data_IF_588404573265
#
_entry.id   IF_588404573265
#
_cell.length_a   1.000
_cell.length_b   1.000
_cell.length_c   1.000
_cell.angle_alpha   90.00
_cell.angle_beta   90.00
_cell.angle_gamma   90.00
#
_symmetry.space_group_name_H-M   'P 1'
#
loop_
_entity.id
_entity.type
_entity.pdbx_description
1 polymer ?
#
# COMPACT_ATOMS: atom_id res chain seq x y z
N UNK A 1 15.44 -5.44 13.62
CA UNK A 1 14.68 -5.59 12.36
C UNK A 1 14.29 -3.68 11.80
N UNK A 2 14.29 -3.67 10.54
CA UNK A 2 13.93 -2.48 10.06
C UNK A 2 12.76 -2.41 9.01
N UNK A 3 11.56 -1.78 9.56
CA UNK A 3 10.27 -2.23 8.91
C UNK A 3 10.35 -0.67 7.70
N UNK A 4 9.44 -1.22 6.89
CA UNK A 4 9.07 0.30 5.73
C UNK A 4 7.36 0.18 5.97
N UNK A 5 6.80 1.27 6.54
CA UNK A 5 5.42 1.49 6.20
C UNK A 5 4.82 2.19 4.91
N UNK A 6 4.88 1.73 4.56
CA UNK A 6 4.09 2.01 2.55
C UNK A 6 2.70 2.56 2.76
N UNK A 7 2.37 3.22 3.83
CA UNK A 7 1.44 4.28 3.46
C UNK A 7 0.50 4.21 5.00
N UNK A 8 0.51 5.87 5.21
CA UNK A 8 0.31 6.23 7.02
C UNK A 8 -0.47 8.00 6.65
N UNK A 9 -1.50 7.93 6.97
CA UNK A 9 -2.22 9.21 6.66
C UNK A 9 -1.53 9.94 8.35
N UNK A 10 -0.52 10.57 7.96
CA UNK A 10 -0.02 11.13 9.44
C UNK A 10 -0.37 12.72 9.37
N UNK A 11 -0.96 12.96 8.12
CA UNK A 11 -1.65 14.67 8.48
C UNK A 11 -3.04 14.30 8.83
N UNK A 12 -3.50 13.08 9.09
CA UNK A 12 -4.76 13.35 9.34
C UNK A 12 -4.83 13.71 11.07
N UNK A 13 -5.78 14.66 11.72
CA UNK A 13 -5.89 15.39 12.65
C UNK A 13 -5.50 14.57 14.05
N UNK A 14 -5.95 12.96 13.85
CA UNK A 14 -5.98 12.23 14.67
C UNK A 14 -4.42 11.60 15.48
N UNK A 15 -3.43 12.04 14.06
CA UNK A 15 -2.33 11.60 14.52
C UNK A 15 -1.19 13.57 14.44
N UNK A 16 -1.84 14.06 13.39
CA UNK A 16 -0.79 15.31 13.30
C UNK A 16 -0.81 16.22 14.44
N UNK A 17 -2.03 16.24 15.63
CA UNK A 17 -1.55 16.76 17.12
C UNK A 17 -0.65 15.99 17.97
N UNK A 18 0.14 14.88 17.72
CA UNK A 18 0.72 13.91 18.59
C UNK A 18 1.75 13.30 17.61
N UNK A 19 2.48 14.22 16.41
CA UNK A 19 2.78 13.61 15.22
C UNK A 19 4.04 13.30 15.97
N UNK A 20 5.25 13.71 16.36
CA UNK A 20 6.41 13.73 17.22
C UNK A 20 6.40 12.47 18.12
N UNK A 21 5.59 12.58 18.47
CA UNK A 21 5.23 11.42 19.94
C UNK A 21 5.39 9.86 18.71
N UNK A 22 4.03 10.29 17.60
CA UNK A 22 3.90 8.70 16.97
C UNK A 22 5.21 8.48 16.28
N UNK A 23 5.95 9.14 15.63
CA UNK A 23 6.94 9.01 14.76
C UNK A 23 8.29 8.77 16.09
N UNK A 24 8.11 8.74 17.33
CA UNK A 24 8.95 8.05 18.16
C UNK A 24 9.12 6.56 18.86
N UNK A 25 7.56 6.31 18.31
CA UNK A 25 7.19 5.50 19.13
C UNK A 25 7.18 4.10 17.84
N UNK A 26 6.83 4.54 16.80
CA UNK A 26 7.46 4.04 15.36
C UNK A 26 8.54 3.31 15.19
N UNK A 27 9.83 4.73 15.81
CA UNK A 27 11.23 4.36 15.55
C UNK A 27 11.29 3.22 16.85
N UNK A 28 10.86 3.28 17.35
CA UNK A 28 11.20 2.66 18.86
C UNK A 28 10.51 0.94 18.65
N UNK A 29 9.22 1.00 17.89
CA UNK A 29 9.38 -0.43 17.11
C UNK A 29 10.30 -0.67 15.92
N UNK A 30 11.26 -0.07 15.42
CA UNK A 30 11.86 -0.80 14.12
C UNK A 30 11.22 -0.14 12.87
N UNK A 31 10.38 0.40 12.83
CA UNK A 31 9.47 1.53 11.54
C UNK A 31 10.92 2.50 11.45
N UNK A 32 11.61 2.30 10.21
CA UNK A 32 12.46 3.40 9.88
C UNK A 32 12.23 3.99 8.82
N UNK A 33 11.50 3.68 7.89
CA UNK A 33 10.72 4.49 6.92
C UNK A 33 9.54 4.37 6.91
N UNK A 34 8.79 5.63 6.36
CA UNK A 34 7.64 6.18 6.31
C UNK A 34 7.05 6.48 4.99
N UNK A 35 6.08 6.15 4.44
CA UNK A 35 5.44 6.86 3.38
C UNK A 35 4.15 7.42 3.92
N UNK A 36 4.25 8.70 3.47
CA UNK A 36 2.89 9.77 3.49
C UNK A 36 1.62 9.50 2.91
N UNK A 37 0.75 9.26 2.68
CA UNK A 37 -0.65 9.15 1.90
C UNK A 37 -0.82 10.38 1.55
N UNK A 38 -0.78 10.79 0.03
CA UNK A 38 -1.45 11.98 -0.45
C UNK A 38 -2.82 11.95 -1.21
N UNK A 39 -4.13 12.07 -0.46
CA UNK A 39 -5.45 11.30 -0.97
C UNK A 39 -5.72 12.69 -2.03
N UNK A 40 -5.49 13.66 -1.82
CA UNK A 40 -6.18 14.68 -2.51
C UNK A 40 -4.77 16.21 -2.74
N UNK A 41 -4.68 17.13 -3.84
CA UNK A 41 -3.98 18.27 -3.90
C UNK A 41 -3.66 18.69 -2.57
N UNK A 42 -4.54 18.59 -1.65
CA UNK A 42 -4.26 19.97 -0.39
C UNK A 42 -3.77 18.41 0.67
N UNK A 43 -4.23 17.51 0.60
CA UNK A 43 -3.35 16.29 1.26
C UNK A 43 -1.84 15.92 0.86
N UNK A 44 -1.54 15.87 -0.53
CA UNK A 44 -0.26 15.88 -0.97
C UNK A 44 0.55 17.10 -0.39
N UNK A 45 0.44 17.94 -0.72
CA UNK A 45 0.68 19.10 -0.42
C UNK A 45 1.40 19.11 1.30
N UNK A 46 0.69 19.08 2.26
CA UNK A 46 0.54 18.66 3.54
C UNK A 46 1.52 17.35 3.66
N UNK A 47 1.13 16.33 3.53
CA UNK A 47 2.47 15.46 3.28
C UNK A 47 3.75 15.78 2.94
N UNK A 48 3.68 16.12 1.56
CA UNK A 48 5.07 17.08 1.41
C UNK A 48 5.84 17.63 2.16
N UNK A 49 4.94 18.86 2.88
CA UNK A 49 5.24 19.79 4.14
C UNK A 49 5.65 19.03 5.31
N UNK A 50 5.27 17.79 5.70
CA UNK A 50 5.80 16.63 6.99
C UNK A 50 6.88 16.65 6.51
N UNK A 51 7.11 16.01 5.31
CA UNK A 51 8.70 15.78 5.08
C UNK A 51 9.83 16.31 5.45
N UNK A 52 9.36 17.34 5.09
CA UNK A 52 10.47 18.52 5.73
C UNK A 52 10.28 19.44 6.80
N UNK A 53 9.21 19.14 7.42
CA UNK A 53 9.37 20.23 8.68
C UNK A 53 9.61 18.47 9.48
N UNK A 54 9.33 17.34 9.37
CA UNK A 54 10.29 16.07 10.29
C UNK A 54 11.04 15.40 9.73
N UNK A 55 12.21 16.38 9.49
CA UNK A 55 13.24 15.73 8.59
C UNK A 55 14.33 14.63 9.87
N UNK A 56 14.58 15.81 10.70
CA UNK A 56 15.28 15.24 11.75
C UNK A 56 14.91 14.39 12.82
N UNK A 57 13.37 13.78 12.44
CA UNK A 57 12.71 13.02 13.46
C UNK A 57 13.60 11.63 13.51
N UNK A 58 14.64 10.94 12.93
CA UNK A 58 15.36 10.21 13.10
C UNK A 58 14.90 9.23 11.77
N UNK A 59 13.60 9.42 10.87
CA UNK A 59 12.80 8.31 10.58
C UNK A 59 13.17 9.13 8.82
N UNK A 60 13.35 8.10 8.03
CA UNK A 60 13.34 8.31 6.28
C UNK A 60 11.61 9.00 6.15
N UNK A 61 11.55 9.93 5.95
CA UNK A 61 9.73 10.15 5.29
C UNK A 61 9.65 10.73 3.72
N UNK A 62 8.70 9.69 3.62
CA UNK A 62 8.57 10.15 1.92
C UNK A 62 7.00 10.54 1.89
N UNK A 63 6.71 10.94 0.57
CA UNK A 63 4.96 10.40 0.43
C UNK A 63 4.82 10.44 -0.84
N UNK A 64 3.58 10.00 -1.18
CA UNK A 64 2.76 10.11 -2.17
C UNK A 64 2.62 11.05 -2.64
N UNK A 65 1.70 11.34 -4.12
CA UNK A 65 0.85 12.98 -4.23
C UNK A 65 -0.09 11.87 -5.32
N UNK A 66 -1.32 12.44 -4.85
CA UNK A 66 -2.57 11.83 -5.68
C UNK A 66 -3.76 12.84 -5.45
N UNK A 67 -4.45 11.76 -6.18
CA UNK A 67 -6.00 12.22 -5.82
C UNK A 67 -7.19 10.99 -5.93
N UNK A 68 -7.16 10.99 -4.79
CA UNK A 68 -8.34 9.64 -4.81
C UNK A 68 -9.55 9.40 -4.97
N UNK A 69 -9.66 8.46 -4.99
CA UNK A 69 -11.44 8.22 -6.27
C UNK A 69 -12.28 8.50 -5.86
N UNK A 70 -12.59 8.97 -4.48
CA UNK A 70 -13.51 10.12 -3.94
C UNK A 70 -13.72 11.11 -4.07
N UNK A 71 -12.38 12.05 -4.32
CA UNK A 71 -12.55 13.14 -4.96
C UNK A 71 -12.26 13.56 -6.27
N UNK A 72 -12.64 12.25 -7.56
CA UNK A 72 -12.34 12.38 -8.52
C UNK A 72 -13.40 13.21 -9.47
N UNK A 73 -14.60 13.86 -9.14
CA UNK A 73 -15.25 14.87 -9.47
C UNK A 73 -14.68 15.84 -9.88
N UNK A 74 -13.89 16.55 -8.70
CA UNK A 74 -12.52 17.50 -8.89
C UNK A 74 -11.80 17.86 -9.75
N UNK A 75 -11.11 16.59 -10.26
CA UNK A 75 -9.78 16.38 -11.37
C UNK A 75 -10.86 17.08 -12.12
N UNK A 76 -9.29 17.80 -12.80
CA UNK A 76 -9.39 18.96 -14.07
C UNK A 76 -8.17 19.04 -14.24
N UNK A 77 -8.23 19.62 -15.37
CA UNK A 77 -6.47 19.93 -15.74
C UNK A 77 -5.76 21.05 -15.06
N UNK A 78 -6.53 21.96 -14.41
CA UNK A 78 -5.80 21.87 -12.93
C UNK A 78 -4.97 21.55 -12.10
N UNK A 79 -5.63 20.35 -11.90
CA UNK A 79 -5.08 19.27 -10.92
C UNK A 79 -3.96 18.41 -11.53
N UNK A 80 -3.93 18.20 -12.58
CA UNK A 80 -3.00 17.80 -13.31
C UNK A 80 -1.79 18.35 -13.53
N UNK A 81 -1.81 19.58 -13.66
CA UNK A 81 -0.99 20.73 -13.50
C UNK A 81 0.40 21.00 -12.29
N UNK A 82 -1.01 20.52 -11.10
CA UNK A 82 -0.74 20.99 -9.66
C UNK A 82 0.28 19.85 -8.91
N UNK A 83 -0.52 18.67 -9.56
CA UNK A 83 0.16 17.18 -8.88
C UNK A 83 1.17 16.89 -10.58
N UNK A 84 1.46 17.57 -11.05
CA UNK A 84 2.91 17.05 -11.76
C UNK A 84 3.77 18.22 -10.78
N UNK A 85 3.35 19.48 -10.28
CA UNK A 85 4.43 20.30 -9.20
C UNK A 85 5.11 19.63 -8.50
N UNK A 86 3.78 19.23 -7.55
CA UNK A 86 4.42 17.74 -6.53
C UNK A 86 5.23 16.99 -6.52
N UNK A 87 5.01 16.11 -7.51
CA UNK A 87 5.79 14.64 -8.33
C UNK A 87 6.74 15.56 -8.84
N UNK A 88 7.06 16.55 -8.72
CA UNK A 88 9.11 16.82 -8.82
C UNK A 88 9.56 17.17 -7.56
N UNK A 89 9.25 16.84 -6.03
CA UNK A 89 9.50 17.50 -5.67
C UNK A 89 10.27 16.06 -4.97
N UNK A 90 11.27 15.76 -4.24
CA UNK A 90 12.42 15.24 -3.83
C UNK A 90 11.73 14.03 -2.65
N UNK A 91 11.11 14.30 -1.80
CA UNK A 91 10.63 13.13 -0.78
C UNK A 91 9.19 12.81 -1.40
N UNK A 92 8.42 12.90 -2.99
CA UNK A 92 7.43 12.58 -3.26
C UNK A 92 8.05 11.21 -4.02
N UNK A 93 7.43 10.13 -3.57
CA UNK A 93 7.76 8.52 -4.61
C UNK A 93 6.95 7.91 -5.22
N UNK A 94 6.12 8.33 -5.23
CA UNK A 94 4.64 7.56 -5.95
C UNK A 94 3.68 8.37 -6.39
N UNK A 95 3.31 8.52 -7.22
CA UNK A 95 1.50 9.01 -7.88
C UNK A 95 0.46 8.05 -7.34
N UNK A 96 -0.08 8.94 -6.30
CA UNK A 96 -1.42 8.40 -5.56
C UNK A 96 -1.08 9.16 -4.33
N UNK A 97 -2.52 8.55 -3.74
CA UNK A 97 -3.35 7.71 -3.86
C UNK A 97 -4.43 7.69 -4.88
N UNK A 98 -4.23 7.13 -5.98
CA UNK A 98 -5.36 7.07 -6.73
C UNK A 98 -5.93 5.50 -7.03
N UNK A 99 -6.96 5.41 -7.90
CA UNK A 99 -7.87 4.18 -8.08
C UNK A 99 -9.02 4.52 -8.68
N UNK A 100 -9.98 3.37 -8.04
CA UNK A 100 -11.22 2.97 -7.85
C UNK A 100 -11.68 2.76 -6.87
N UNK A 101 -12.95 2.88 -6.32
CA UNK A 101 -13.33 2.83 -4.86
C UNK A 101 -15.21 2.86 -5.53
N UNK A 102 -15.63 1.37 -6.09
CA UNK A 102 -17.23 1.38 -6.59
C UNK A 102 -17.99 0.60 -5.11
N UNK A 103 -17.41 0.59 -4.22
CA UNK A 103 -18.42 0.64 -2.34
C UNK A 103 -19.16 1.90 -1.93
N UNK A 104 -17.90 2.98 -2.24
CA UNK A 104 -18.55 3.89 -1.80
C UNK A 104 -19.09 5.07 -3.13
N UNK A 105 -18.74 4.99 -4.21
CA UNK A 105 -19.14 5.62 -5.07
C UNK A 105 -19.33 7.30 -5.09
N UNK A 106 -18.13 7.89 -4.14
CA UNK A 106 -19.00 9.15 -3.44
C UNK A 106 -17.91 10.49 -5.00
N UNK A 107 -17.66 9.59 -6.04
CA UNK A 107 -17.76 10.13 -7.53
C UNK A 107 -18.15 9.25 -8.21
N UNK A 108 -18.90 9.77 -9.18
CA UNK A 108 -19.00 8.95 -10.34
C UNK A 108 -18.05 8.31 -10.87
N UNK A 109 -18.22 7.08 -11.55
CA UNK A 109 -17.51 5.93 -12.19
C UNK A 109 -16.78 6.12 -13.21
N UNK A 110 -17.46 6.99 -14.00
CA UNK A 110 -16.53 7.58 -15.25
C UNK A 110 -15.67 8.68 -14.61
N UNK A 111 -16.24 9.51 -13.93
CA UNK A 111 -14.91 10.15 -13.07
C UNK A 111 -14.11 9.75 -12.51
N UNK A 112 -14.24 8.61 -11.64
CA UNK A 112 -12.83 8.09 -11.23
C UNK A 112 -12.31 7.24 -11.88
N UNK A 113 -12.58 6.72 -12.86
CA UNK A 113 -11.78 6.09 -14.06
C UNK A 113 -10.66 6.60 -14.66
N UNK A 114 -11.42 8.01 -15.34
CA UNK A 114 -11.18 9.39 -16.26
C UNK A 114 -9.75 9.77 -14.97
N UNK A 115 -9.74 10.37 -14.26
CA UNK A 115 -9.06 10.77 -12.63
C UNK A 115 -7.35 9.49 -13.04
N UNK A 116 -8.04 8.44 -12.95
CA UNK A 116 -7.30 7.42 -12.38
C UNK A 116 -6.18 7.04 -14.01
N UNK A 117 -6.74 6.80 -15.04
CA UNK A 117 -6.16 6.95 -16.30
C UNK A 117 -5.05 8.27 -16.35
N UNK A 118 -5.40 9.54 -16.47
CA UNK A 118 -4.86 10.73 -16.36
C UNK A 118 -4.11 10.92 -14.89
N UNK A 119 -3.88 10.29 -14.13
CA UNK A 119 -2.81 10.02 -13.43
C UNK A 119 -1.76 9.01 -13.39
N UNK A 120 -2.38 7.81 -14.11
CA UNK A 120 -1.41 7.14 -15.13
C UNK A 120 -0.56 7.76 -16.14
N UNK A 121 -1.08 7.93 -16.51
CA UNK A 121 -0.24 9.02 -17.61
C UNK A 121 0.62 9.59 -17.31
N UNK A 122 0.87 10.70 -16.04
CA UNK A 122 1.52 11.38 -15.49
C UNK A 122 2.77 10.68 -14.86
N UNK A 123 2.33 9.30 -14.23
CA UNK A 123 3.24 8.02 -13.36
C UNK A 123 4.28 7.65 -14.68
N UNK A 124 3.42 7.15 -15.95
CA UNK A 124 4.31 7.11 -17.50
C UNK A 124 5.41 8.40 -17.84
N UNK A 125 4.63 9.07 -17.36
CA UNK A 125 5.53 10.21 -18.24
C UNK A 125 7.02 11.19 -17.25
N UNK A 126 6.54 11.09 -16.06
CA UNK A 126 7.52 10.68 -14.63
C UNK A 126 8.23 9.99 -14.77
N UNK A 127 8.15 8.56 -14.89
CA UNK A 127 8.61 7.19 -14.84
C UNK A 127 8.47 6.83 -12.94
N UNK A 128 7.36 7.36 -12.37
CA UNK A 128 7.47 7.14 -10.91
C UNK A 128 6.53 6.09 -10.79
N UNK A 129 6.41 4.93 -9.65
CA UNK A 129 5.77 3.99 -9.46
C UNK A 129 4.15 4.65 -9.07
N UNK A 130 3.40 3.28 -8.95
CA UNK A 130 2.12 3.91 -8.59
C UNK A 130 1.56 3.53 -7.02
N UNK A 131 0.96 4.45 -6.75
CA UNK A 131 -0.04 3.60 -5.58
C UNK A 131 -1.13 3.56 -5.48
N UNK A 132 -2.08 2.65 -5.75
CA UNK A 132 -3.02 2.05 -5.89
C UNK A 132 -3.95 1.92 -4.50
N UNK A 133 -5.51 2.45 -4.67
CA UNK A 133 -6.48 2.58 -3.91
C UNK A 133 -7.72 1.33 -4.89
N UNK A 134 -8.12 0.36 -4.26
CA UNK A 134 -9.08 0.09 -4.52
C UNK A 134 -10.60 -0.94 -3.70
N UNK A 135 -11.21 -0.56 -4.01
CA UNK A 135 -12.26 -1.29 -3.83
C UNK A 135 -13.98 -1.44 -4.30
N UNK A 136 -13.81 -2.80 -4.63
CA UNK A 136 -14.76 -3.37 -5.36
C UNK A 136 -15.13 -3.31 -6.51
N UNK A 137 -13.36 -2.87 -7.27
CA UNK A 137 -13.43 -2.51 -8.74
C UNK A 137 -12.33 -3.31 -9.10
N UNK A 138 -12.38 -4.06 -8.48
CA UNK A 138 -10.84 -5.44 -9.13
C UNK A 138 -10.46 -5.66 -10.38
N UNK A 139 -11.33 -5.82 -11.11
CA UNK A 139 -11.54 -6.31 -13.03
C UNK A 139 -11.71 -4.84 -13.39
N UNK A 140 -12.27 -3.95 -12.92
CA UNK A 140 -12.31 -3.07 -13.77
C UNK A 140 -10.93 -1.98 -13.59
N UNK A 141 -9.94 -2.40 -12.49
CA UNK A 141 -8.71 -1.92 -12.49
C UNK A 141 -7.77 -2.57 -13.02
N UNK A 142 -8.10 -4.11 -13.38
CA UNK A 142 -6.92 -4.74 -13.42
C UNK A 142 -7.29 -4.53 -15.11
N UNK A 143 -8.43 -4.19 -15.72
CA UNK A 143 -8.52 -3.74 -17.34
C UNK A 143 -8.13 -2.18 -17.89
N UNK A 144 -7.90 -0.95 -16.74
CA UNK A 144 -7.69 -0.22 -17.07
C UNK A 144 -5.76 -0.18 -16.71
N UNK A 145 -5.59 -1.30 -15.74
CA UNK A 145 -3.86 -1.49 -16.11
C UNK A 145 -3.24 -1.91 -16.60
N UNK A 146 -3.93 -3.32 -17.52
CA UNK A 146 -3.45 -3.45 -18.49
C UNK A 146 -2.97 -2.83 -19.56
N UNK A 147 -3.31 -1.79 -19.99
CA UNK A 147 -3.30 -0.13 -20.60
C UNK A 147 -1.63 -0.07 -20.38
N UNK A 148 -1.16 0.40 -19.35
CA UNK A 148 -0.45 0.86 -19.02
C UNK A 148 0.95 0.46 -18.20
N UNK A 149 0.57 -0.95 -17.79
CA UNK A 149 1.57 -1.62 -16.90
C UNK A 149 3.14 -1.94 -17.57
N UNK A 150 2.90 -1.99 -19.36
CA UNK A 150 4.79 -2.29 -19.85
C UNK A 150 5.49 -0.54 -19.57
N UNK A 151 4.46 0.52 -19.76
CA UNK A 151 5.35 1.69 -19.44
C UNK A 151 5.38 2.33 -18.19
N UNK A 152 4.98 1.23 -17.21
CA UNK A 152 4.88 2.07 -15.45
C UNK A 152 6.27 1.36 -14.92
N UNK A 153 7.48 2.09 -14.13
CA UNK A 153 8.19 1.30 -13.48
C UNK A 153 7.52 -0.12 -12.67
N UNK A 154 6.76 0.13 -11.50
CA UNK A 154 6.46 -0.05 -10.69
C UNK A 154 4.63 -0.02 -10.42
N UNK A 155 4.08 -1.17 -9.81
CA UNK A 155 2.64 -0.53 -8.76
C UNK A 155 2.14 -0.80 -7.48
N UNK A 156 2.08 -0.44 -6.61
CA UNK A 156 1.26 -1.53 -5.26
C UNK A 156 -0.14 -1.01 -5.69
N UNK A 157 -1.04 -2.01 -5.38
CA UNK A 157 -2.17 -2.23 -4.62
C UNK A 157 -2.32 -1.80 -3.69
N UNK A 158 -2.50 -0.96 -2.69
CA UNK A 158 -2.34 -0.75 -1.19
C UNK A 158 -3.82 -1.37 -0.67
N UNK A 159 -4.04 -1.57 0.41
CA UNK A 159 -5.22 -1.89 1.58
C UNK A 159 -5.52 -3.40 0.60
N UNK A 160 -5.03 -3.96 0.42
CA UNK A 160 -5.73 -5.51 -0.08
C UNK A 160 -6.53 -6.15 0.42
N UNK A 161 -8.17 -6.37 -0.10
CA UNK A 161 -9.22 -6.64 0.85
C UNK A 161 -9.91 -7.55 -0.58
N UNK A 162 -9.39 -7.86 -1.56
CA UNK A 162 -10.07 -8.66 -2.26
C UNK A 162 -10.02 -10.06 -2.26
N UNK A 163 -10.69 -10.70 -3.34
CA UNK A 163 -10.81 -11.97 -3.47
C UNK A 163 -9.15 -12.80 -4.26
N UNK A 164 -9.71 -14.15 -4.26
CA UNK A 164 -8.02 -14.68 -5.22
C UNK A 164 -8.10 -14.85 -6.38
N UNK A 165 -8.97 -14.10 -6.97
CA UNK A 165 -9.40 -14.11 -8.54
C UNK A 165 -8.47 -12.25 -8.35
N UNK A 166 -9.08 -11.54 -8.23
CA UNK A 166 -8.28 -10.42 -7.92
C UNK A 166 -6.87 -10.24 -7.53
N UNK A 167 -6.54 -10.91 -6.40
CA UNK A 167 -4.91 -11.22 -6.44
C UNK A 167 -4.01 -11.22 -7.41
N UNK A 168 -4.68 -12.51 -8.27
CA UNK A 168 -3.74 -13.55 -9.78
C UNK A 168 -4.00 -12.09 -10.17
N UNK A 169 -4.74 -11.91 -10.86
CA UNK A 169 -5.04 -10.38 -11.73
C UNK A 169 -4.13 -9.32 -11.84
N UNK A 170 -3.76 -9.15 -10.57
CA UNK A 170 -2.98 -8.13 -9.85
C UNK A 170 -1.16 -8.81 -9.72
N UNK A 171 -0.96 -10.17 -9.72
CA UNK A 171 -0.14 -11.09 -9.71
C UNK A 171 0.48 -10.86 -10.99
N UNK A 172 -0.22 -11.36 -11.93
CA UNK A 172 0.20 -11.03 -13.53
C UNK A 172 0.04 -10.03 -14.33
N UNK A 173 0.09 -8.96 -13.70
CA UNK A 173 0.36 -7.44 -13.79
C UNK A 173 1.89 -7.42 -13.45
N UNK A 174 2.73 -7.82 -12.50
CA UNK A 174 3.51 -7.87 -11.08
C UNK A 174 3.81 -6.71 -10.68
N UNK A 175 1.94 -6.53 -9.98
CA UNK A 175 2.11 -5.62 -8.77
C UNK A 175 2.80 -6.25 -7.70
N UNK A 176 2.82 -5.04 -6.99
CA UNK A 176 3.39 -5.66 -5.45
C UNK A 176 1.61 -5.43 -4.34
N UNK A 177 1.55 -6.28 -3.16
CA UNK A 177 0.44 -6.16 -2.55
C UNK A 177 0.72 -5.66 -1.45
N UNK A 178 -0.21 -4.51 -1.10
CA UNK A 178 0.40 -4.02 0.64
C UNK A 178 -0.92 -4.96 1.24
N UNK A 179 -0.37 -5.13 2.49
CA UNK A 179 -1.45 -5.56 3.18
C UNK A 179 -1.06 -4.46 4.94
N UNK A 180 -2.31 -4.46 5.91
CA UNK A 180 -2.91 -3.90 6.22
C UNK A 180 -3.33 -4.85 7.42
N UNK A 181 -3.49 -3.57 8.40
CA UNK A 181 -3.94 -4.42 9.94
C UNK A 181 -5.67 -4.81 9.90
N UNK A 182 -6.21 -4.94 7.99
CA UNK A 182 -6.91 -5.59 7.72
C UNK A 182 -7.35 -7.39 7.97
N UNK A 183 -6.07 -7.67 7.87
CA UNK A 183 -5.19 -9.27 8.00
C UNK A 183 -5.88 -9.43 9.58
N UNK A 184 -5.82 -8.65 10.13
CA UNK A 184 -6.04 -9.02 12.19
C UNK A 184 -7.16 -9.14 12.21
N UNK A 185 -8.36 -8.52 11.58
CA UNK A 185 -9.38 -8.55 11.74
C UNK A 185 -10.30 -9.91 11.61
N UNK A 186 -10.50 -10.42 12.69
CA UNK A 186 -10.95 -12.09 12.72
C UNK A 186 -12.08 -12.34 12.05
N UNK A 187 -13.19 -11.12 11.83
CA UNK A 187 -14.58 -11.15 11.28
C UNK A 187 -14.59 -10.71 9.82
N UNK A 188 -13.40 -10.11 9.48
CA UNK A 188 -13.43 -9.74 7.86
C UNK A 188 -12.47 -9.64 6.96
N UNK A 189 -11.20 -10.38 7.85
CA UNK A 189 -9.62 -10.31 7.38
C UNK A 189 -9.50 -11.84 6.90
N UNK A 190 -10.16 -12.58 7.40
CA UNK A 190 -9.84 -14.37 7.45
C UNK A 190 -9.95 -14.76 5.94
N UNK A 191 -10.03 -14.48 5.19
CA UNK A 191 -9.78 -14.69 3.67
C UNK A 191 -8.74 -14.45 3.31
N UNK A 192 -8.13 -13.28 3.65
CA UNK A 192 -6.84 -12.81 3.04
C UNK A 192 -5.55 -14.01 3.61
N UNK A 193 -6.26 -15.06 4.81
CA UNK A 193 -4.84 -15.26 5.16
C UNK A 193 -4.92 -16.99 4.44
N UNK A 194 -5.24 -17.32 3.47
CA UNK A 194 -4.52 -18.23 2.46
C UNK A 194 -4.04 -17.45 1.70
N UNK A 195 -4.39 -16.58 1.55
CA UNK A 195 -3.86 -15.71 -0.01
C UNK A 195 -2.42 -15.12 0.01
N UNK A 196 -1.76 -14.81 2.02
CA UNK A 196 -0.74 -14.46 2.18
C UNK A 196 -0.11 -15.54 1.46
N UNK A 197 0.18 -16.67 1.47
CA UNK A 197 1.31 -17.66 1.36
C UNK A 197 1.62 -17.29 -0.73
N UNK A 198 0.10 -16.94 -1.62
CA UNK A 198 0.44 -17.42 -2.73
C UNK A 198 0.70 -15.51 -3.53
N UNK A 199 0.85 -14.42 -2.50
CA UNK A 199 1.86 -13.31 -3.08
C UNK A 199 3.18 -13.67 -2.52
N UNK A 200 4.35 -13.86 -3.54
CA UNK A 200 5.36 -13.55 -3.68
C UNK A 200 6.23 -12.68 -2.65
N UNK A 201 7.25 -13.60 -2.10
CA UNK A 201 8.13 -13.07 -1.55
C UNK A 201 8.27 -10.88 -1.42
N UNK A 202 9.04 -11.22 -2.50
CA UNK A 202 9.35 -9.98 -3.74
C UNK A 202 8.14 -8.63 -3.91
N UNK A 203 6.89 -9.47 -3.45
CA UNK A 203 5.76 -8.50 -4.01
C UNK A 203 4.92 -8.48 -2.38
N UNK A 204 4.92 -8.46 -1.81
CA UNK A 204 4.31 -8.30 -0.36
C UNK A 204 4.71 -7.28 0.13
N UNK A 205 4.17 -6.17 0.16
CA UNK A 205 4.73 -4.88 1.14
C UNK A 205 3.51 -4.84 2.46
N UNK A 206 4.10 -4.19 3.86
CA UNK A 206 3.05 -3.70 4.82
C UNK A 206 2.92 -2.32 5.10
N UNK A 207 1.97 -2.15 5.91
CA UNK A 207 1.47 -0.51 5.78
C UNK A 207 0.46 -0.51 7.15
N UNK A 208 0.64 0.15 7.93
CA UNK A 208 -0.33 0.71 8.80
C UNK A 208 -1.83 1.54 8.39
N UNK A 209 -1.50 1.91 7.19
CA UNK A 209 -2.76 2.55 7.06
C UNK A 209 -3.60 3.83 7.92
N UNK A 210 -2.52 4.15 9.27
CA UNK A 210 -3.23 5.09 10.39
C UNK A 210 -3.27 6.06 9.87
N UNK A 211 -4.37 6.72 10.46
CA UNK A 211 -5.31 6.02 11.49
C UNK A 211 -6.06 5.34 12.14
N UNK A 212 -6.35 4.33 10.54
CA UNK A 212 -7.11 3.33 10.18
C UNK A 212 -6.89 1.86 10.76
N UNK A 213 -7.96 0.96 10.63
CA UNK A 213 -7.78 -0.52 10.27
C UNK A 213 -6.45 -0.95 11.29
N UNK A 214 -6.96 0.01 12.86
CA UNK A 214 -6.12 -0.54 13.91
C UNK A 214 -6.04 -2.33 13.71
N UNK A 215 -4.94 -3.08 14.12
CA UNK A 215 -5.13 -4.50 14.19
C UNK A 215 -5.95 -4.67 15.17
N UNK A 216 -7.28 -5.55 15.26
CA UNK A 216 -7.54 -6.40 16.45
C UNK A 216 -7.44 -6.96 17.01
N UNK A 217 -6.53 -7.92 16.51
CA UNK A 217 -5.48 -8.61 17.17
C UNK A 217 -4.57 -8.19 18.47
N UNK A 218 -4.47 -7.06 18.47
CA UNK A 218 -3.15 -6.14 19.26
C UNK A 218 -3.89 -6.34 20.91
N UNK A 219 -3.01 -6.41 21.65
CA UNK A 219 -3.30 -6.28 22.99
C UNK A 219 -1.76 -5.75 23.87
N UNK A 220 -2.12 -4.90 24.60
CA UNK A 220 -3.34 -4.22 25.02
C UNK A 220 -3.70 -3.03 23.91
N UNK A 221 -4.95 -3.34 23.76
CA UNK A 221 -5.29 -1.82 23.00
C UNK A 221 -5.46 -0.22 23.46
N UNK A 222 -4.41 0.31 22.29
CA UNK A 222 -4.13 1.72 22.66
C UNK A 222 -5.34 2.48 22.87
N UNK A 223 -5.35 3.42 24.09
CA UNK A 223 -6.70 3.62 24.79
C UNK A 223 -7.54 5.22 23.81
N UNK A 224 -5.94 5.52 22.62
CA UNK A 224 -6.70 6.31 21.75
C UNK A 224 -7.82 5.64 20.92
N UNK A 225 -7.40 4.48 20.52
CA UNK A 225 -8.61 3.82 19.69
C UNK A 225 -8.15 3.85 18.01
N UNK A 226 -6.59 4.34 18.04
CA UNK A 226 -6.68 4.83 16.82
C UNK A 226 -5.46 4.04 15.85
N UNK A 227 -5.31 3.48 14.97
CA UNK A 227 -3.75 3.03 14.57
C UNK A 227 -2.68 3.72 14.32
N UNK A 228 -1.50 3.95 14.28
CA UNK A 228 -0.48 4.10 14.20
C UNK A 228 0.56 3.22 13.69
N UNK A 229 1.66 3.93 13.30
CA UNK A 229 2.69 3.29 12.63
C UNK A 229 3.34 2.47 13.22
N UNK A 230 3.61 2.01 14.80
CA UNK A 230 4.51 1.56 15.26
C UNK A 230 3.58 -0.09 15.49
N UNK A 231 2.24 -0.07 15.18
CA UNK A 231 1.50 -1.02 15.19
C UNK A 231 1.48 -1.95 13.86
N UNK A 232 2.90 -1.34 13.21
CA UNK A 232 2.82 -2.46 11.76
C UNK A 232 3.58 -3.65 12.09
N UNK A 233 4.11 -3.49 13.31
CA UNK A 233 5.00 -5.14 14.15
C UNK A 233 3.85 -6.06 13.87
N UNK A 234 2.50 -5.98 14.41
CA UNK A 234 0.98 -6.28 15.02
C UNK A 234 0.70 -6.90 13.25
N UNK A 235 1.06 -6.45 12.13
CA UNK A 235 0.81 -6.20 11.07
C UNK A 235 2.07 -7.67 10.37
N UNK A 236 2.96 -7.44 10.33
CA UNK A 236 4.26 -8.39 10.11
C UNK A 236 3.80 -9.48 11.05
N UNK A 237 3.62 -9.61 12.37
CA UNK A 237 3.38 -10.57 12.85
C UNK A 237 2.36 -11.76 12.16
N UNK A 238 1.19 -11.26 11.71
CA UNK A 238 0.30 -11.79 11.68
C UNK A 238 0.56 -12.69 10.46
N UNK A 239 1.19 -11.40 9.18
CA UNK A 239 1.66 -12.19 7.97
C UNK A 239 2.45 -13.32 7.66
N UNK A 240 3.11 -12.88 8.89
CA UNK A 240 4.32 -14.18 9.07
C UNK A 240 4.19 -15.30 9.35
N UNK A 241 2.78 -15.63 10.51
CA UNK A 241 2.35 -16.59 11.06
C UNK A 241 1.09 -17.43 10.03
N UNK A 242 0.60 -16.43 9.14
CA UNK A 242 -0.22 -17.17 8.04
C UNK A 242 1.23 -17.77 7.00
N UNK A 243 2.18 -17.09 6.07
CA UNK A 243 3.17 -17.74 5.90
C UNK A 243 3.74 -18.57 6.06
N UNK A 244 4.32 -18.79 7.64
CA UNK A 244 4.56 -19.65 7.77
C UNK A 244 4.25 -20.98 8.34
N UNK A 245 2.80 -21.20 8.58
CA UNK A 245 1.59 -22.09 8.35
C UNK A 245 1.90 -23.32 7.58
N UNK A 246 2.00 -22.68 6.17
CA UNK A 246 2.09 -23.00 5.07
C UNK A 246 3.08 -24.35 4.88
N UNK A 247 4.39 -24.05 5.50
CA UNK A 247 5.65 -24.76 5.14
C UNK A 247 5.77 -25.86 6.30
N UNK A 248 4.54 -26.11 7.32
CA UNK A 248 4.24 -27.18 7.80
C UNK A 248 3.45 -28.54 7.38
N UNK A 249 2.44 -27.78 6.36
CA UNK A 249 1.12 -28.16 5.85
C UNK A 249 1.96 -29.54 4.10
N UNK A 250 3.20 -29.43 4.22
CA UNK A 250 3.65 -29.86 2.91
C UNK A 250 4.78 -31.01 3.30
N UNK A 251 4.28 -32.50 2.78
CA UNK A 251 4.87 -33.69 3.05
C UNK A 251 6.51 -33.50 3.02
N UNK A 252 7.43 -33.74 3.93
CA UNK A 252 8.67 -34.22 3.26
C UNK A 252 8.66 -35.03 2.18
N UNK A 253 8.21 -35.66 1.41
CA UNK A 253 8.08 -36.66 0.18
C UNK A 253 7.90 -35.81 -1.00
N UNK A 254 9.51 -35.30 -1.33
CA UNK A 254 9.95 -35.64 -2.65
C UNK A 254 11.39 -34.90 -2.59
N UNK A 255 12.12 -35.65 -1.72
CA UNK A 255 13.75 -35.77 -2.30
C UNK A 255 13.57 -36.48 -3.28
N UNK A 256 14.03 -35.76 -4.87
CA UNK A 256 14.60 -36.96 -5.94
C UNK A 256 15.88 -37.89 -5.68
N UNK A 257 15.37 -39.03 -6.33
CA UNK A 257 16.11 -40.06 -5.60
C UNK A 257 17.76 -39.69 -6.65
N UNK A 258 18.66 -40.36 -5.20
CA UNK A 258 20.00 -39.86 -5.32
C UNK A 258 19.73 -41.17 -6.47
N UNK A 259 20.60 -40.58 -7.47
CA UNK A 259 21.51 -41.70 -8.77
C UNK A 259 20.61 -41.28 -9.74
N UNK A 260 21.58 -40.62 -10.83
CA UNK A 260 21.88 -40.86 -12.62
C UNK A 260 23.07 -39.77 -12.56
N UNK A 261 24.26 -40.26 -12.38
CA UNK A 261 25.34 -39.88 -13.06
C UNK A 261 25.39 -40.14 -14.15
N UNK A 262 24.91 -39.43 -15.51
CA UNK A 262 25.44 -40.01 -17.51
C UNK A 262 26.89 -38.86 -16.92
N UNK A 263 27.94 -39.17 -17.56
CA UNK A 263 28.64 -38.30 -18.19
C UNK A 263 28.32 -38.23 -19.55
N UNK A 264 28.78 -36.83 -20.01
CA UNK A 264 29.19 -37.23 -21.00
C UNK A 264 30.59 -36.06 -21.69
N UNK A 265 31.81 -37.06 -22.11
CA UNK A 265 32.72 -36.05 -22.19
C UNK A 265 32.65 -35.32 -22.98
#
# INVERSE_FOLDING_TARGET
MQLIDIGVNLTHPSLAREREAVLERARAAGVCQLVLTGTSLEESERALTFCHELDDSGLQLFSTAGVHPHDASQWNADSSRQLRALLGEAPVRAVGECGLDFNRDFSPRPLQEKALEEQLELAVALQLPVFLHEREAGERLIGILRQFRDRLPAAVVHCFTGDKATLYGYLDLDLHIGITGWVCDERRGTHLHPLLRDIPAGRLMLESDAPYLLPRSLRPKPKSGHNEPAFLTEVLREVALHRARARKRWPRTAQPAPGLSSGYR
#
